data_IF_563505727238
#
_entry.id   IF_563505727238
#
_cell.length_a   1.000
_cell.length_b   1.000
_cell.length_c   1.000
_cell.angle_alpha   90.00
_cell.angle_beta   90.00
_cell.angle_gamma   90.00
#
_symmetry.space_group_name_H-M   'P 1'
#
loop_
_entity.id
_entity.type
_entity.pdbx_description
1 polymer ?
#
# COMPACT_ATOMS: atom_id res chain seq x y z
N UNK A 1 -5.10 -72.82 -30.04
CA UNK A 1 -3.24 -72.62 -30.78
C UNK A 1 -2.93 -71.40 -30.74
N UNK A 2 -2.39 -70.58 -29.80
CA UNK A 2 -1.07 -70.51 -29.88
C UNK A 2 -0.25 -69.44 -30.49
N UNK A 3 -0.04 -68.49 -30.42
CA UNK A 3 1.14 -67.72 -30.87
C UNK A 3 1.07 -66.84 -31.37
N UNK A 4 1.91 -65.17 -31.45
CA UNK A 4 2.26 -64.41 -32.39
C UNK A 4 1.39 -63.27 -32.61
N UNK A 5 2.00 -61.68 -32.25
CA UNK A 5 3.13 -61.07 -31.79
C UNK A 5 2.78 -60.64 -30.50
N UNK A 6 3.75 -60.29 -29.66
CA UNK A 6 4.32 -58.99 -28.89
C UNK A 6 4.80 -58.37 -30.40
N UNK A 7 4.38 -56.99 -29.75
CA UNK A 7 5.19 -55.36 -30.33
C UNK A 7 4.40 -54.38 -30.36
N UNK A 8 3.96 -53.76 -29.27
CA UNK A 8 3.52 -52.31 -28.95
C UNK A 8 3.69 -52.05 -27.59
N UNK A 9 4.29 -52.82 -27.21
CA UNK A 9 4.41 -51.79 -25.44
C UNK A 9 5.87 -51.44 -24.84
N UNK A 10 5.95 -50.33 -25.80
CA UNK A 10 7.22 -49.00 -25.51
C UNK A 10 7.14 -48.35 -25.97
N UNK A 11 5.75 -47.34 -25.23
CA UNK A 11 5.73 -46.06 -24.68
C UNK A 11 5.46 -44.96 -24.00
N UNK A 12 5.25 -46.23 -23.18
CA UNK A 12 4.90 -44.82 -21.45
C UNK A 12 5.77 -45.05 -20.49
N UNK A 13 6.99 -44.89 -21.28
CA UNK A 13 7.90 -44.14 -20.05
C UNK A 13 7.07 -43.23 -19.06
N UNK A 14 7.42 -43.66 -18.00
CA UNK A 14 6.41 -42.11 -17.04
C UNK A 14 7.32 -41.29 -17.23
N UNK A 15 6.88 -40.11 -17.68
CA UNK A 15 7.01 -38.59 -17.88
C UNK A 15 6.07 -38.28 -16.58
N UNK A 16 6.97 -38.60 -15.43
CA UNK A 16 6.48 -38.04 -13.80
C UNK A 16 7.41 -36.74 -13.66
N UNK A 17 6.76 -35.53 -14.68
CA UNK A 17 6.91 -34.35 -14.30
C UNK A 17 6.92 -34.21 -13.19
N UNK A 18 8.32 -34.47 -12.25
CA UNK A 18 7.85 -33.20 -11.00
C UNK A 18 8.69 -31.81 -11.30
N UNK A 19 7.22 -31.09 -11.19
CA UNK A 19 6.77 -29.98 -11.00
C UNK A 19 7.40 -29.44 -9.41
N UNK A 20 9.12 -29.81 -9.75
CA UNK A 20 9.46 -28.40 -8.56
C UNK A 20 8.94 -27.53 -8.33
N UNK A 21 8.34 -27.27 -7.69
CA UNK A 21 8.39 -25.63 -7.33
C UNK A 21 9.55 -25.08 -7.81
N UNK A 22 10.23 -24.23 -9.05
CA UNK A 22 11.14 -23.48 -9.30
C UNK A 22 10.81 -22.13 -8.44
N UNK A 23 12.06 -21.75 -7.21
CA UNK A 23 11.95 -20.83 -6.95
C UNK A 23 11.87 -19.73 -7.72
N UNK A 24 10.77 -18.97 -7.74
CA UNK A 24 10.47 -17.38 -8.83
C UNK A 24 11.58 -16.70 -8.42
N UNK A 25 12.67 -16.39 -8.99
CA UNK A 25 13.82 -15.36 -9.35
C UNK A 25 13.03 -14.26 -8.74
N UNK A 26 13.25 -13.80 -7.85
CA UNK A 26 13.08 -12.09 -7.43
C UNK A 26 14.06 -11.17 -8.61
N UNK A 27 13.18 -10.42 -9.78
CA UNK A 27 14.34 -9.86 -10.57
C UNK A 27 14.12 -8.25 -9.80
N UNK A 28 14.78 -8.02 -9.33
CA UNK A 28 15.34 -6.24 -8.78
C UNK A 28 16.09 -5.46 -10.00
N UNK A 29 15.51 -4.58 -10.87
CA UNK A 29 15.86 -3.48 -10.83
C UNK A 29 16.23 -2.42 -10.82
N UNK A 30 17.94 -1.96 -10.39
CA UNK A 30 18.20 -1.11 -9.76
C UNK A 30 18.68 0.06 -11.21
N UNK A 31 18.08 0.94 -11.58
CA UNK A 31 18.14 2.14 -12.64
C UNK A 31 19.24 3.12 -12.01
N UNK A 32 20.44 3.81 -11.97
CA UNK A 32 21.22 4.41 -12.40
C UNK A 32 21.45 5.67 -11.36
N UNK A 33 22.83 5.66 -10.71
CA UNK A 33 23.46 6.88 -10.06
C UNK A 33 24.34 7.87 -11.23
N UNK A 34 23.32 9.11 -10.83
CA UNK A 34 24.09 10.34 -11.86
C UNK A 34 24.50 11.27 -10.44
N UNK A 35 26.14 11.82 -10.43
CA UNK A 35 26.75 12.65 -9.92
C UNK A 35 26.16 14.13 -9.85
N UNK A 36 25.72 14.58 -8.86
CA UNK A 36 24.99 16.09 -8.88
C UNK A 36 23.48 16.42 -8.97
N UNK A 37 23.24 15.40 -8.11
CA UNK A 37 21.40 15.31 -7.89
C UNK A 37 20.69 14.10 -8.48
N UNK A 38 21.12 12.93 -7.86
CA UNK A 38 20.79 11.76 -8.37
C UNK A 38 19.68 11.06 -8.56
N UNK A 39 18.83 11.22 -9.48
CA UNK A 39 17.77 10.50 -10.00
C UNK A 39 17.64 9.11 -9.47
N UNK A 40 16.97 8.29 -8.69
CA UNK A 40 17.36 7.03 -8.35
C UNK A 40 15.96 6.01 -8.65
N UNK A 41 15.93 5.26 -9.91
CA UNK A 41 15.07 4.46 -9.97
C UNK A 41 15.27 2.92 -9.56
N UNK A 42 13.96 2.72 -8.21
CA UNK A 42 14.89 1.11 -8.16
C UNK A 42 12.78 0.13 -8.47
N UNK A 43 13.17 -1.04 -8.82
CA UNK A 43 11.64 -1.73 -8.68
C UNK A 43 12.09 -3.05 -8.22
N UNK A 44 10.89 -4.00 -7.49
CA UNK A 44 11.43 -5.29 -7.62
C UNK A 44 10.04 -5.79 -8.17
N UNK A 45 10.00 -6.95 -8.94
CA UNK A 45 9.03 -7.84 -9.50
C UNK A 45 9.14 -9.05 -9.13
N UNK A 46 7.91 -9.87 -8.41
CA UNK A 46 7.98 -11.28 -8.15
C UNK A 46 6.88 -12.26 -8.14
N UNK A 47 6.80 -12.94 -7.74
CA UNK A 47 4.79 -13.76 -8.72
C UNK A 47 3.95 -13.21 -8.11
N UNK A 48 3.68 -12.61 -6.87
CA UNK A 48 3.08 -12.10 -6.31
C UNK A 48 2.36 -10.76 -6.63
N UNK A 49 3.65 -10.07 -7.19
CA UNK A 49 3.24 -8.60 -6.97
C UNK A 49 4.67 -7.67 -7.46
N UNK A 50 4.57 -6.26 -7.35
CA UNK A 50 5.74 -5.43 -8.07
C UNK A 50 5.50 -3.94 -7.11
N UNK A 51 7.00 -3.75 -7.07
CA UNK A 51 7.13 -2.33 -6.38
C UNK A 51 8.21 -1.40 -7.14
N UNK A 52 7.99 0.04 -7.37
CA UNK A 52 8.39 0.75 -8.27
C UNK A 52 8.95 1.96 -7.11
N UNK A 53 10.38 2.92 -7.15
CA UNK A 53 10.51 3.86 -6.53
C UNK A 53 11.08 4.92 -7.82
N UNK A 54 10.74 6.16 -7.82
CA UNK A 54 11.71 6.95 -7.94
C UNK A 54 11.80 8.08 -7.31
N UNK A 55 13.69 8.36 -6.91
CA UNK A 55 13.58 9.25 -6.10
C UNK A 55 14.17 10.19 -6.86
N UNK A 56 14.62 12.05 -6.52
CA UNK A 56 15.30 12.44 -6.79
C UNK A 56 15.42 13.40 -5.96
N UNK A 57 16.97 14.41 -6.08
CA UNK A 57 17.51 15.47 -4.49
C UNK A 57 18.43 15.73 -5.51
N UNK A 58 18.00 17.40 -5.68
CA UNK A 58 19.25 18.07 -5.51
C UNK A 58 19.44 18.95 -4.56
N UNK A 59 20.63 18.85 -4.27
CA UNK A 59 21.35 18.57 -2.58
C UNK A 59 21.07 20.61 -2.14
N UNK A 60 20.00 20.95 -1.30
CA UNK A 60 20.42 22.26 -0.53
C UNK A 60 19.07 22.68 -1.14
N UNK A 61 17.98 22.14 -2.50
CA UNK A 61 17.18 23.13 -3.22
C UNK A 61 15.85 22.21 -3.18
N UNK A 62 16.05 21.44 -3.94
CA UNK A 62 14.71 20.39 -3.46
C UNK A 62 14.32 19.29 -4.20
N UNK A 63 13.82 18.00 -3.69
CA UNK A 63 13.85 16.81 -4.11
C UNK A 63 12.41 16.26 -3.72
N UNK A 64 12.13 15.02 -4.49
CA UNK A 64 10.72 14.16 -4.21
C UNK A 64 11.10 12.77 -4.43
N UNK A 65 10.08 12.18 -3.65
CA UNK A 65 10.16 10.66 -4.23
C UNK A 65 9.04 10.11 -4.69
N UNK A 66 8.63 9.36 -5.61
CA UNK A 66 7.04 8.45 -5.71
C UNK A 66 7.85 7.01 -5.76
N UNK A 67 6.57 6.42 -4.94
CA UNK A 67 6.52 4.95 -5.11
C UNK A 67 5.18 4.31 -5.30
N UNK A 68 4.74 3.00 -5.91
CA UNK A 68 3.85 2.43 -6.04
C UNK A 68 4.22 1.10 -6.27
N UNK A 69 3.32 0.25 -5.36
CA UNK A 69 3.29 -0.86 -5.13
C UNK A 69 1.98 -1.64 -5.37
N UNK A 70 2.35 -3.09 -5.94
CA UNK A 70 0.97 -3.68 -6.17
C UNK A 70 0.97 -5.24 -5.83
N UNK A 71 0.19 -5.82 -4.96
CA UNK A 71 0.59 -7.26 -4.76
C UNK A 71 -0.69 -8.32 -4.91
N UNK A 72 -0.52 -9.33 -5.63
CA UNK A 72 -1.95 -9.80 -5.77
C UNK A 72 -1.59 -11.00 -5.40
N UNK A 73 -1.89 -11.70 -4.34
CA UNK A 73 -1.42 -13.21 -3.66
C UNK A 73 -2.45 -14.90 -4.20
N UNK A 74 -2.09 -15.46 -3.73
CA UNK A 74 -2.45 -16.93 -4.75
C UNK A 74 -4.61 -17.34 -3.42
N UNK A 75 -4.33 -16.31 -2.93
CA UNK A 75 -6.04 -16.37 -2.36
C UNK A 75 -7.24 -15.75 -2.57
N UNK A 76 -6.64 -15.02 -3.92
CA UNK A 76 -7.65 -13.74 -4.41
C UNK A 76 -7.33 -12.19 -3.26
N UNK A 77 -6.13 -12.29 -2.36
CA UNK A 77 -6.28 -11.15 -1.83
C UNK A 77 -5.01 -10.28 -2.65
N UNK A 78 -5.44 -8.96 -2.78
CA UNK A 78 -4.49 -7.81 -3.26
C UNK A 78 -4.29 -6.97 -2.14
N UNK A 79 -3.00 -5.49 -2.91
CA UNK A 79 -3.21 -4.72 -2.18
C UNK A 79 -2.33 -3.62 -3.31
N UNK A 80 -2.55 -2.25 -3.19
CA UNK A 80 -2.08 -1.51 -3.88
C UNK A 80 -1.46 -0.31 -2.67
N UNK A 81 -0.55 0.74 -2.73
CA UNK A 81 -0.30 1.69 -2.41
C UNK A 81 0.89 2.36 -2.98
N UNK A 82 0.68 3.80 -2.89
CA UNK A 82 1.17 4.83 -3.73
C UNK A 82 1.51 5.80 -2.55
N UNK A 83 3.24 5.87 -2.63
CA UNK A 83 3.68 7.25 -1.89
C UNK A 83 4.34 8.67 -3.12
N UNK A 84 3.91 9.08 -2.62
CA UNK A 84 4.52 10.82 -3.28
C UNK A 84 5.39 11.62 -1.92
N UNK A 85 6.22 12.05 -2.39
CA UNK A 85 6.90 13.42 -1.10
C UNK A 85 7.81 13.95 -1.82
N UNK A 86 7.50 15.51 -1.67
CA UNK A 86 8.25 16.37 -2.56
C UNK A 86 8.42 17.50 -1.37
N UNK A 87 10.13 18.05 -1.59
CA UNK A 87 9.99 18.83 -0.56
C UNK A 87 11.16 20.27 -0.97
N UNK A 88 11.02 21.59 -1.09
CA UNK A 88 11.94 22.41 -1.62
C UNK A 88 12.36 23.60 -0.01
N UNK A 89 13.67 23.61 -0.11
CA UNK A 89 14.60 24.77 0.55
C UNK A 89 13.67 25.63 1.16
N UNK A 90 13.71 26.14 1.99
CA UNK A 90 12.76 27.35 2.17
C UNK A 90 11.22 27.89 1.98
N UNK A 91 11.05 27.05 1.29
CA UNK A 91 8.83 26.79 0.76
C UNK A 91 8.55 25.76 1.92
N UNK A 92 8.82 24.06 1.67
CA UNK A 92 8.34 23.28 2.83
C UNK A 92 8.18 22.20 2.27
N UNK A 93 7.18 21.35 2.51
CA UNK A 93 7.19 19.77 1.62
C UNK A 93 6.04 19.50 1.94
N UNK A 94 5.43 18.32 1.01
CA UNK A 94 4.15 17.77 0.64
C UNK A 94 4.28 16.26 0.73
N UNK A 95 3.33 15.37 1.40
CA UNK A 95 3.61 13.78 1.45
C UNK A 95 1.69 13.28 0.75
N UNK A 96 2.21 12.24 0.05
CA UNK A 96 0.44 11.81 0.26
C UNK A 96 1.24 10.57 0.13
N UNK A 97 0.30 9.93 0.58
CA UNK A 97 0.38 8.22 0.74
C UNK A 97 -1.01 7.64 0.52
N UNK A 98 -1.35 6.52 -0.36
CA UNK A 98 -2.66 5.73 -0.12
C UNK A 98 -2.48 4.38 -0.26
N UNK A 99 -2.77 3.73 0.28
CA UNK A 99 -2.82 2.17 0.56
C UNK A 99 -4.38 1.59 0.56
N UNK A 100 -4.24 0.67 -0.52
CA UNK A 100 -5.90 -0.07 -0.81
C UNK A 100 -5.37 -1.47 -0.60
N UNK A 101 -6.01 -2.24 0.32
CA UNK A 101 -6.15 -3.99 0.51
C UNK A 101 -7.68 -4.43 0.49
N UNK A 102 -7.77 -5.57 -0.28
CA UNK A 102 -8.53 -6.53 -0.19
C UNK A 102 -8.04 -7.90 -0.03
N UNK A 103 -8.79 -8.27 1.08
CA UNK A 103 -8.53 -9.70 1.71
C UNK A 103 -9.24 -10.70 0.72
N UNK A 104 -9.09 -12.08 1.08
CA UNK A 104 -9.75 -13.26 0.72
C UNK A 104 -10.82 -13.29 1.12
N UNK A 105 -11.39 -12.80 1.96
CA UNK A 105 -12.25 -12.94 2.52
C UNK A 105 -13.58 -11.76 2.13
N UNK A 106 -13.27 -11.12 1.33
CA UNK A 106 -13.77 -9.67 0.51
C UNK A 106 -13.51 -8.84 1.16
N UNK A 107 -12.57 -8.56 2.55
CA UNK A 107 -12.46 -7.22 3.68
C UNK A 107 -11.84 -6.76 3.45
N UNK A 108 -12.27 -5.26 2.78
CA UNK A 108 -10.99 -3.81 2.28
C UNK A 108 -10.40 -3.26 3.47
N UNK A 109 -9.78 -2.75 2.93
CA UNK A 109 -8.36 -1.66 3.96
C UNK A 109 -8.52 -0.59 2.85
N UNK A 110 -8.51 0.42 3.22
CA UNK A 110 -7.93 1.52 2.32
C UNK A 110 -7.64 2.67 3.49
N UNK A 111 -6.26 3.12 3.68
CA UNK A 111 -5.75 4.23 4.32
C UNK A 111 -5.24 5.17 4.04
N UNK A 112 -5.59 6.57 3.49
CA UNK A 112 -4.82 7.56 2.69
C UNK A 112 -4.40 8.57 3.59
N UNK A 113 -3.07 9.64 3.70
CA UNK A 113 -2.59 10.34 4.29
C UNK A 113 -1.74 11.25 3.53
N UNK A 114 -2.15 12.61 3.31
CA UNK A 114 -1.72 13.68 3.10
C UNK A 114 -1.21 14.61 4.41
N UNK A 115 -0.18 15.02 4.09
CA UNK A 115 0.35 16.01 4.92
C UNK A 115 1.31 17.22 3.85
N UNK A 116 0.98 18.53 4.34
CA UNK A 116 1.84 19.80 3.89
C UNK A 116 2.44 20.40 5.24
N UNK A 117 3.37 20.82 4.62
CA UNK A 117 4.50 21.84 5.38
C UNK A 117 5.00 22.79 4.89
N UNK A 118 4.57 24.13 5.32
CA UNK A 118 5.14 25.51 4.98
C UNK A 118 6.04 26.46 5.93
N UNK A 119 7.88 26.14 5.42
CA UNK A 119 9.06 26.69 5.97
C UNK A 119 8.59 28.19 6.24
N UNK A 120 7.95 28.54 5.41
CA UNK A 120 8.21 30.38 5.98
C UNK A 120 7.34 30.72 7.20
N UNK A 121 5.79 30.22 7.51
CA UNK A 121 5.05 30.30 8.26
C UNK A 121 5.13 29.51 9.19
N UNK A 122 5.99 28.13 9.27
CA UNK A 122 6.34 26.96 10.11
C UNK A 122 5.24 26.55 10.46
N UNK A 123 4.10 26.63 9.64
CA UNK A 123 2.71 26.09 9.47
C UNK A 123 2.76 24.65 8.71
N UNK A 124 1.81 23.33 9.64
CA UNK A 124 1.52 22.27 8.85
C UNK A 124 0.35 22.03 9.17
N UNK A 125 -0.09 21.15 7.37
CA UNK A 125 -1.60 20.14 8.08
C UNK A 125 -1.23 19.10 7.40
N UNK A 126 -2.58 17.95 8.15
CA UNK A 126 -1.90 16.93 7.88
C UNK A 126 -3.64 16.17 7.66
N UNK A 127 -4.25 15.78 6.83
CA UNK A 127 -5.42 15.11 6.54
C UNK A 127 -5.21 13.25 6.58
N UNK A 128 -5.53 12.11 7.39
CA UNK A 128 -5.69 10.95 6.96
C UNK A 128 -7.27 10.30 7.16
N UNK A 129 -7.23 9.31 5.98
CA UNK A 129 -8.74 8.35 6.44
C UNK A 129 -7.98 7.50 6.61
N UNK A 130 -9.06 6.32 7.19
CA UNK A 130 -8.85 5.34 6.89
C UNK A 130 -10.10 4.87 6.78
N UNK A 131 -10.65 3.41 5.55
CA UNK A 131 -11.97 3.14 5.42
C UNK A 131 -11.98 1.96 5.24
N UNK A 132 -12.90 0.97 5.22
CA UNK A 132 -12.76 -0.70 4.93
C UNK A 132 -14.12 -1.42 5.16
N UNK A 133 -14.05 -2.67 4.72
CA UNK A 133 -15.08 -3.38 5.04
C UNK A 133 -14.68 -4.47 6.11
N UNK A 134 -15.00 -4.87 7.22
CA UNK A 134 -14.47 -6.18 8.29
C UNK A 134 -16.24 -7.17 8.10
N UNK A 135 -16.01 -8.19 7.35
CA UNK A 135 -17.28 -9.04 7.49
C UNK A 135 -18.49 -8.69 6.73
N UNK A 136 -18.43 -7.98 5.84
CA UNK A 136 -19.54 -7.19 5.47
C UNK A 136 -20.03 -6.09 6.27
N UNK A 137 -19.20 -5.80 7.26
CA UNK A 137 -19.90 -4.02 8.30
C UNK A 137 -18.90 -3.01 7.72
N UNK A 138 -19.25 -1.83 7.22
CA UNK A 138 -18.74 -0.44 6.83
C UNK A 138 -17.42 0.09 8.10
N UNK A 139 -16.47 0.37 8.44
CA UNK A 139 -15.73 1.18 9.16
C UNK A 139 -14.61 1.83 8.95
N UNK A 140 -14.73 3.19 9.43
CA UNK A 140 -13.87 4.50 9.17
C UNK A 140 -13.36 5.08 9.74
N UNK A 141 -12.55 6.27 9.84
CA UNK A 141 -12.29 7.43 10.51
C UNK A 141 -11.71 8.12 9.67
N UNK A 142 -11.88 9.29 9.40
CA UNK A 142 -11.15 10.71 9.16
C UNK A 142 -10.72 11.63 9.84
N UNK A 143 -9.55 12.12 9.68
CA UNK A 143 -8.78 12.99 10.99
C UNK A 143 -7.82 14.04 9.89
N UNK A 144 -7.97 15.19 10.41
CA UNK A 144 -7.36 16.06 10.06
C UNK A 144 -6.48 16.79 11.23
N UNK A 145 -5.66 17.31 10.72
CA UNK A 145 -4.73 18.12 12.08
C UNK A 145 -4.24 19.00 11.57
N UNK A 146 -3.67 20.13 12.44
CA UNK A 146 -3.46 21.19 11.91
C UNK A 146 -2.78 22.21 12.86
N UNK A 147 -1.23 22.60 12.77
CA UNK A 147 -0.38 22.91 13.82
C UNK A 147 0.52 23.98 13.20
N UNK A 148 1.41 24.52 14.25
CA UNK A 148 2.02 25.98 13.95
C UNK A 148 3.55 25.24 14.70
N UNK A 149 5.03 25.11 13.86
CA UNK A 149 5.81 24.56 14.48
C UNK A 149 6.18 25.29 16.07
N UNK A 150 6.19 24.82 17.05
CA UNK A 150 6.82 24.88 18.44
C UNK A 150 5.29 25.36 19.31
N UNK A 151 4.01 25.37 18.85
CA UNK A 151 2.76 25.57 19.32
C UNK A 151 1.91 24.43 19.77
N UNK A 152 1.96 23.56 19.70
CA UNK A 152 1.14 22.68 19.22
C UNK A 152 0.21 22.39 18.04
N UNK A 153 -0.54 21.50 17.99
CA UNK A 153 -1.85 21.29 16.77
C UNK A 153 -3.05 21.14 17.57
N UNK A 154 -4.12 21.12 16.34
CA UNK A 154 -5.20 20.43 16.93
C UNK A 154 -5.35 19.58 15.78
N UNK A 155 -6.40 18.43 16.14
CA UNK A 155 -6.48 17.05 16.04
C UNK A 155 -8.21 17.23 15.79
N UNK A 156 -8.45 17.23 14.57
CA UNK A 156 -9.90 16.87 14.53
C UNK A 156 -10.27 15.21 14.29
N UNK A 157 -11.41 14.82 14.49
CA UNK A 157 -11.98 13.93 14.16
C UNK A 157 -13.24 13.11 13.27
N UNK A 158 -13.56 13.78 11.91
CA UNK A 158 -14.62 14.12 11.63
C UNK A 158 -15.18 13.27 11.67
N UNK A 159 -15.34 11.99 11.53
CA UNK A 159 -15.80 10.68 11.48
C UNK A 159 -15.98 9.58 11.95
N UNK A 160 -16.20 8.61 12.73
CA UNK A 160 -15.86 7.27 13.33
C UNK A 160 -16.95 6.48 13.35
N UNK A 161 -16.63 5.07 12.57
CA UNK A 161 -17.51 4.25 12.04
C UNK A 161 -16.77 2.96 12.42
N UNK A 162 -16.94 2.39 13.71
CA UNK A 162 -16.41 1.33 14.60
C UNK A 162 -17.49 -0.26 14.22
N UNK A 163 -18.19 -0.17 13.33
CA UNK A 163 -18.89 -1.40 12.76
C UNK A 163 -20.50 -1.63 13.19
N UNK A 164 -20.67 -0.69 14.45
CA UNK A 164 -21.85 -1.20 15.14
C UNK A 164 -22.92 0.48 16.02
N UNK A 165 -22.50 1.89 15.06
CA UNK A 165 -22.87 2.83 15.19
C UNK A 165 -21.64 3.86 14.82
N UNK A 166 -22.39 4.85 14.43
CA UNK A 166 -21.63 5.96 13.78
C UNK A 166 -21.70 6.90 14.87
N UNK A 167 -20.60 7.18 15.24
CA UNK A 167 -19.89 8.41 16.53
C UNK A 167 -19.64 9.19 15.46
N UNK A 168 -20.24 10.49 15.79
CA UNK A 168 -19.59 11.55 15.42
C UNK A 168 -19.42 12.66 16.77
N UNK A 169 -18.01 12.85 17.03
CA UNK A 169 -17.60 13.29 17.99
C UNK A 169 -17.51 14.61 17.88
N UNK A 170 -18.51 15.13 18.82
CA UNK A 170 -18.96 16.28 19.15
C UNK A 170 -20.11 16.40 20.18
N UNK A 171 -21.03 15.36 20.72
CA UNK A 171 -22.02 15.48 21.78
C UNK A 171 -21.83 14.11 22.05
N UNK A 172 -21.50 13.60 23.14
CA UNK A 172 -22.21 12.10 24.19
C UNK A 172 -22.38 10.97 23.19
N UNK A 173 -21.35 10.03 22.93
CA UNK A 173 -21.73 8.87 22.23
C UNK A 173 -22.60 7.94 23.39
N UNK A 174 -23.87 8.09 23.70
CA UNK A 174 -24.58 6.48 23.99
C UNK A 174 -24.54 5.46 23.24
N UNK A 175 -23.89 4.37 23.65
CA UNK A 175 -23.57 2.93 23.68
C UNK A 175 -25.00 2.45 23.86
N UNK A 176 -26.15 2.46 22.81
CA UNK A 176 -27.39 1.49 22.98
C UNK A 176 -26.95 0.18 22.36
N UNK A 177 -26.62 -0.60 23.80
CA UNK A 177 -26.51 -2.09 23.68
C UNK A 177 -27.28 -2.61 22.84
N UNK A 178 -26.71 -3.73 22.05
CA UNK A 178 -27.80 -4.68 20.92
C UNK A 178 -28.28 -5.29 21.92
N UNK A 179 -30.11 -4.91 22.04
CA UNK A 179 -30.79 -5.74 22.29
C UNK A 179 -30.94 -7.37 22.43
N UNK A 180 -31.33 -8.53 23.47
CA UNK A 180 -30.77 -9.55 23.13
C UNK A 180 -32.37 -10.22 22.32
#
# INVERSE_FOLDING_TARGET
MKLSSLFLTACTFAAVIVVLPVPQAQAGFRAGHTQNGAAVVRGNSGQYGQSGCASGARYGVSGGKACASSYTGPNGNSSTSTRATGYKAGVGAATNKSTSYTGANGNTYDNQRQGTYNAQTGQGAYTGGKSGTYNGTAYGVNTTANGTKGQGGTVNVDSVNNGSGTCTTGSGCVKTAPTP
#
